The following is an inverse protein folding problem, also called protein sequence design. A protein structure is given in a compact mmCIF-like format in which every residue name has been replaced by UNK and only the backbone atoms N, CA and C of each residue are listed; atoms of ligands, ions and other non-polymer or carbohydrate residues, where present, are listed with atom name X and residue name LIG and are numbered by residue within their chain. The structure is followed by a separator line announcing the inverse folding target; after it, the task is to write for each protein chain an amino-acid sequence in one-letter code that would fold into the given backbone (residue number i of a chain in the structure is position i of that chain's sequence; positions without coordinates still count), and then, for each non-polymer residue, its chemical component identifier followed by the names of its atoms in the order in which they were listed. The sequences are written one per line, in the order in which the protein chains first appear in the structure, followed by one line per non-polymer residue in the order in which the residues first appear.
data_IF_655193787152
#
_entry.id   IF_655193787152
#
_cell.length_a   1.000
_cell.length_b   1.000
_cell.length_c   1.000
_cell.angle_alpha   90.00
_cell.angle_beta   90.00
_cell.angle_gamma   90.00
#
_symmetry.space_group_name_H-M   'P 1'
#
loop_
_entity.id
_entity.type
_entity.pdbx_description
1 polymer ?
#
# COMPACT_ATOMS: atom_id res chain seq x y z
N UNK A 1 -59.36 -0.45 -21.96
CA UNK A 1 -58.99 -2.13 -20.74
C UNK A 1 -57.63 -2.16 -20.51
N UNK A 2 -57.16 -2.74 -19.66
CA UNK A 2 -56.05 -3.41 -18.88
C UNK A 2 -54.74 -2.41 -18.85
N UNK A 3 -54.51 -1.47 -18.08
CA UNK A 3 -53.69 -1.78 -16.74
C UNK A 3 -53.00 -2.64 -16.54
N UNK A 4 -51.51 -2.27 -16.92
CA UNK A 4 -49.94 -2.63 -15.90
C UNK A 4 -48.93 -2.12 -16.44
N UNK A 5 -47.77 -1.63 -15.36
CA UNK A 5 -47.56 -1.73 -13.76
C UNK A 5 -46.63 -0.98 -13.84
N UNK A 6 -46.60 -0.14 -13.36
CA UNK A 6 -45.79 0.69 -12.60
C UNK A 6 -44.43 -0.53 -12.06
N UNK A 7 -43.05 0.05 -11.99
CA UNK A 7 -41.58 -0.31 -11.28
C UNK A 7 -41.03 -1.15 -12.49
N UNK A 8 -39.84 -1.07 -12.34
CA UNK A 8 -38.52 -0.45 -11.83
C UNK A 8 -37.66 0.80 -12.23
N UNK A 9 -37.88 1.99 -11.86
CA UNK A 9 -36.66 2.79 -11.67
C UNK A 9 -36.19 1.99 -10.29
N UNK A 10 -34.85 1.82 -10.27
CA UNK A 10 -33.83 1.01 -9.19
C UNK A 10 -33.91 -0.27 -9.25
N UNK A 11 -32.85 -0.49 -9.88
CA UNK A 11 -31.88 -1.95 -9.39
C UNK A 11 -30.49 -2.29 -10.36
N UNK A 12 -30.10 -1.46 -10.29
CA UNK A 12 -28.12 -1.94 -10.94
C UNK A 12 -27.15 -1.08 -10.00
N UNK A 13 -27.75 -0.64 -8.57
CA UNK A 13 -27.00 -0.65 -7.73
C UNK A 13 -27.39 -2.21 -7.07
N UNK A 14 -25.80 -2.18 -6.71
CA UNK A 14 -25.86 -3.79 -5.99
C UNK A 14 -25.50 -4.91 -6.99
N UNK A 15 -23.92 -4.84 -7.25
CA UNK A 15 -23.04 -6.48 -7.38
C UNK A 15 -23.85 -7.47 -6.73
N UNK A 16 -23.32 -8.26 -7.42
CA UNK A 16 -22.73 -9.73 -7.00
C UNK A 16 -21.40 -9.68 -7.49
N UNK A 17 -20.52 -10.00 -7.09
CA UNK A 17 -19.62 -11.50 -6.53
C UNK A 17 -18.99 -11.88 -8.01
N UNK A 18 -18.18 -11.67 -9.17
CA UNK A 18 -17.86 -12.60 -10.09
C UNK A 18 -16.51 -12.77 -9.36
N UNK A 19 -15.83 -13.93 -9.28
CA UNK A 19 -14.80 -14.31 -8.94
C UNK A 19 -14.07 -13.49 -10.05
N UNK A 20 -13.01 -13.41 -9.65
CA UNK A 20 -11.93 -12.21 -10.53
C UNK A 20 -11.59 -12.77 -12.17
N UNK A 21 -12.26 -12.38 -13.12
CA UNK A 21 -11.99 -12.74 -14.45
C UNK A 21 -10.37 -12.19 -14.63
N UNK A 22 -9.66 -13.43 -14.98
CA UNK A 22 -8.19 -12.87 -14.49
C UNK A 22 -7.86 -11.66 -15.96
N UNK A 23 -9.17 -11.93 -16.85
CA UNK A 23 -8.47 -10.94 -18.23
C UNK A 23 -8.71 -9.53 -18.37
N UNK A 24 -9.16 -9.18 -17.06
CA UNK A 24 -9.34 -7.62 -17.08
C UNK A 24 -8.22 -6.94 -17.56
N UNK A 25 -7.33 -6.08 -18.19
CA UNK A 25 -6.48 -5.56 -18.64
C UNK A 25 -6.45 -4.83 -17.48
N UNK A 26 -5.17 -5.05 -16.50
CA UNK A 26 -4.82 -4.37 -14.99
C UNK A 26 -4.35 -3.06 -15.99
N UNK A 27 -4.71 -2.52 -16.18
CA UNK A 27 -4.71 -0.58 -16.85
C UNK A 27 -3.68 -0.05 -15.49
N UNK A 28 -2.48 0.44 -15.82
CA UNK A 28 -1.77 1.14 -15.09
C UNK A 28 -2.26 2.37 -15.14
N UNK A 29 -3.60 2.73 -14.05
CA UNK A 29 -4.14 4.41 -14.08
C UNK A 29 -3.85 5.33 -13.05
N UNK A 30 -2.10 4.96 -12.55
CA UNK A 30 -1.65 5.54 -11.39
C UNK A 30 -1.66 6.91 -11.65
N UNK A 31 -1.66 7.73 -12.49
CA UNK A 31 -1.85 9.26 -13.25
C UNK A 31 -3.26 9.54 -12.18
N UNK A 32 -4.15 8.90 -12.39
CA UNK A 32 -5.52 9.20 -11.84
C UNK A 32 -5.88 9.14 -10.68
N UNK A 33 -5.05 8.53 -10.13
CA UNK A 33 -5.21 7.80 -8.49
C UNK A 33 -4.69 9.24 -7.32
N UNK A 34 -5.26 9.85 -6.66
CA UNK A 34 -4.94 10.59 -5.81
C UNK A 34 -4.30 9.98 -4.43
N UNK A 35 -3.61 9.99 -3.93
CA UNK A 35 -3.09 9.34 -2.33
C UNK A 35 -3.55 9.87 -1.74
N UNK A 36 -3.53 11.49 -1.83
CA UNK A 36 -4.09 12.21 -0.39
C UNK A 36 -5.49 11.42 0.06
N UNK A 37 -6.22 11.36 -1.13
CA UNK A 37 -7.87 10.77 -1.06
C UNK A 37 -7.98 9.30 -0.52
N UNK A 38 -6.99 8.15 -1.00
CA UNK A 38 -6.66 7.25 -1.14
C UNK A 38 -6.29 6.43 0.00
N UNK A 39 -5.12 7.42 0.67
CA UNK A 39 -4.62 6.99 2.46
C UNK A 39 -5.36 7.86 2.98
N UNK A 40 -6.54 6.72 3.49
CA UNK A 40 -7.55 7.26 4.53
C UNK A 40 -6.57 8.16 5.69
N UNK A 41 -6.81 9.35 6.43
CA UNK A 41 -6.21 9.21 7.67
C UNK A 41 -7.17 9.25 8.80
N UNK A 42 -6.32 8.43 9.99
CA UNK A 42 -6.60 7.99 11.05
C UNK A 42 -6.81 6.30 10.97
N UNK A 43 -6.99 5.89 9.24
CA UNK A 43 -6.47 4.22 9.43
C UNK A 43 -5.48 3.76 9.81
N UNK A 44 -4.77 2.85 10.18
CA UNK A 44 -3.71 2.42 10.03
C UNK A 44 -3.07 0.65 8.96
N UNK A 45 -2.38 1.28 8.69
CA UNK A 45 -1.99 0.53 7.28
C UNK A 45 -0.62 -0.40 7.53
N UNK A 46 -0.37 -1.79 7.23
CA UNK A 46 0.45 -2.10 7.48
C UNK A 46 1.39 -3.01 5.86
N UNK A 47 2.30 -2.94 6.26
CA UNK A 47 3.14 -3.98 4.83
C UNK A 47 2.54 -5.25 4.71
N UNK A 48 1.84 -5.70 3.75
CA UNK A 48 1.66 -6.87 3.93
C UNK A 48 2.62 -7.85 3.26
N UNK A 49 3.09 -7.12 1.94
CA UNK A 49 3.80 -8.33 1.03
C UNK A 49 5.01 -7.04 -0.14
N UNK A 50 5.98 -7.42 -0.28
CA UNK A 50 6.92 -6.36 -0.73
C UNK A 50 7.56 -7.17 -1.50
N UNK A 51 8.76 -6.45 -3.15
CA UNK A 51 9.34 -7.06 -3.63
C UNK A 51 10.70 -6.07 -4.18
N UNK A 52 10.73 -5.34 -2.62
CA UNK A 52 12.13 -4.63 -2.45
C UNK A 52 13.56 -5.20 -1.72
N UNK A 53 13.13 -6.37 -1.16
CA UNK A 53 14.48 -7.09 -0.87
C UNK A 53 14.05 -8.18 -1.26
N UNK A 54 15.48 -8.69 -2.09
CA UNK A 54 15.07 -10.58 -2.51
C UNK A 54 15.31 -11.34 -1.92
N UNK A 55 15.58 -11.27 -0.50
CA UNK A 55 15.96 -12.14 0.66
C UNK A 55 14.81 -12.12 1.80
N UNK A 56 14.24 -13.14 1.81
CA UNK A 56 13.45 -13.23 3.14
C UNK A 56 13.86 -13.07 4.03
N UNK A 57 14.81 -12.73 4.28
CA UNK A 57 15.77 -13.25 5.88
C UNK A 57 15.84 -10.75 6.25
N UNK A 58 15.98 -10.17 5.00
CA UNK A 58 16.03 -8.34 5.79
C UNK A 58 15.09 -8.05 6.52
N UNK A 59 13.60 -8.41 5.99
CA UNK A 59 12.50 -7.85 6.63
C UNK A 59 11.81 -9.08 7.32
N UNK A 60 12.46 -10.57 7.37
CA UNK A 60 11.90 -11.85 8.76
C UNK A 60 10.60 -11.59 9.56
N UNK A 61 10.59 -10.96 10.87
CA UNK A 61 9.63 -11.14 12.14
C UNK A 61 9.40 -9.20 12.06
N UNK A 62 9.93 -8.72 10.90
CA UNK A 62 9.68 -6.90 11.34
C UNK A 62 8.37 -6.41 10.40
N UNK A 63 8.15 -5.35 11.19
CA UNK A 63 6.62 -5.07 10.64
C UNK A 63 6.82 -3.29 10.56
N UNK A 64 6.07 -3.07 9.56
CA UNK A 64 6.13 -1.43 9.28
C UNK A 64 4.61 -1.32 8.71
N UNK A 65 3.91 -0.42 10.07
CA UNK A 65 2.63 0.23 9.55
C UNK A 65 3.10 1.96 9.28
N UNK A 66 2.17 2.59 8.96
CA UNK A 66 1.88 3.69 8.46
C UNK A 66 0.72 4.53 8.82
N UNK A 67 0.44 5.01 9.14
CA UNK A 67 -1.48 6.00 9.74
C UNK A 67 -1.02 7.60 9.29
N UNK A 68 -1.84 8.16 8.59
CA UNK A 68 -1.73 9.67 8.43
C UNK A 68 -2.32 10.19 9.61
N UNK A 69 -2.07 11.08 10.10
CA UNK A 69 -2.69 11.59 11.04
C UNK A 69 -3.82 12.87 11.34
N UNK A 70 -4.89 12.48 11.78
CA UNK A 70 -5.91 13.31 12.02
C UNK A 70 -5.36 14.53 13.06
N UNK A 71 -6.17 16.01 12.77
CA UNK A 71 -6.44 16.14 11.17
C UNK A 71 -5.94 15.89 9.66
N UNK A 72 -6.41 15.82 8.76
CA UNK A 72 -5.77 15.91 7.46
C UNK A 72 -4.87 16.99 7.09
N UNK A 73 -5.25 18.28 7.60
CA UNK A 73 -4.39 19.75 7.25
C UNK A 73 -2.95 19.23 8.02
N UNK A 74 -2.48 18.70 8.84
CA UNK A 74 -1.31 18.44 9.37
C UNK A 74 -0.43 17.79 8.19
N UNK A 75 -0.61 17.03 7.41
CA UNK A 75 0.22 16.28 6.42
C UNK A 75 1.30 15.70 7.27
N UNK A 76 1.14 14.97 8.42
CA UNK A 76 1.45 14.03 8.96
C UNK A 76 1.40 13.04 8.78
N UNK A 77 2.83 11.54 8.92
CA UNK A 77 2.11 10.27 9.19
C UNK A 77 3.06 10.20 10.70
N UNK A 78 2.24 8.76 11.00
CA UNK A 78 2.69 7.69 12.22
C UNK A 78 3.53 6.48 11.37
N UNK A 79 4.76 6.64 11.97
CA UNK A 79 5.05 4.85 11.12
C UNK A 79 5.39 4.24 12.62
N UNK A 80 5.07 2.97 12.57
CA UNK A 80 4.94 2.08 13.83
C UNK A 80 6.04 0.94 13.42
N UNK A 81 7.48 0.49 13.81
CA UNK A 81 8.39 -0.12 13.02
C UNK A 81 8.50 -1.15 14.32
N UNK A 82 8.24 -2.41 14.31
CA UNK A 82 9.49 -3.70 15.08
C UNK A 82 10.20 -4.29 14.27
N UNK A 83 11.32 -4.38 14.62
CA UNK A 83 12.35 -5.21 14.31
C UNK A 83 12.62 -6.50 14.75
N UNK A 84 11.47 -7.07 15.21
CA UNK A 84 11.70 -8.49 15.84
C UNK A 84 12.17 -8.30 17.30
N UNK A 85 12.40 -6.75 18.42
CA UNK A 85 13.42 -7.22 19.36
C UNK A 85 12.15 -5.63 20.00
N UNK A 86 12.52 -4.62 19.59
CA UNK A 86 11.72 -3.22 20.47
C UNK A 86 10.65 -2.69 18.61
N UNK A 87 10.16 -2.05 19.43
CA UNK A 87 8.82 -1.57 18.51
C UNK A 87 9.41 0.26 18.90
N UNK A 88 9.23 1.18 17.52
CA UNK A 88 10.21 2.21 17.43
C UNK A 88 8.85 2.59 16.93
N UNK A 89 8.20 4.13 17.50
CA UNK A 89 7.18 4.85 16.11
C UNK A 89 7.94 6.13 16.09
N UNK A 90 7.33 6.70 15.05
CA UNK A 90 8.19 8.13 14.70
C UNK A 90 6.77 8.75 13.57
N UNK A 91 6.89 9.97 14.28
CA UNK A 91 6.51 11.20 13.43
C UNK A 91 7.17 11.14 11.64
N UNK A 92 6.53 11.82 10.77
CA UNK A 92 7.58 12.32 9.67
C UNK A 92 6.02 13.41 8.80
N UNK A 93 6.69 14.38 8.53
CA UNK A 93 5.89 15.27 7.56
C UNK A 93 5.75 14.45 6.03
N UNK A 94 4.50 15.14 5.61
CA UNK A 94 4.28 14.56 3.95
C UNK A 94 4.14 15.65 3.17
N UNK A 95 4.51 15.80 2.09
CA UNK A 95 3.87 16.40 0.87
C UNK A 95 3.19 15.44 -0.41
N UNK A 96 2.45 15.99 -0.87
CA UNK A 96 1.79 15.57 -1.98
C UNK A 96 2.02 16.25 -3.21
N UNK A 97 1.94 15.68 -4.51
CA UNK A 97 2.29 16.02 -5.78
C UNK A 97 1.44 15.52 -7.04
N UNK A 98 1.36 15.78 -8.20
CA UNK A 98 1.00 16.12 -9.40
C UNK A 98 2.00 14.99 -10.02
N UNK A 99 2.38 14.00 -10.71
CA UNK A 99 3.24 13.82 -11.56
C UNK A 99 3.13 13.92 -13.12
N UNK A 100 1.40 14.38 -13.32
CA UNK A 100 1.41 14.98 -14.49
C UNK A 100 0.89 16.41 -14.61
N UNK A 101 1.25 17.37 -13.46
CA UNK A 101 0.61 18.48 -13.26
C UNK A 101 -1.04 18.70 -13.61
N UNK A 102 -1.83 17.39 -13.02
CA UNK A 102 -3.07 17.54 -12.84
C UNK A 102 -3.02 17.87 -11.20
N UNK A 103 -4.90 18.00 -11.03
CA UNK A 103 -5.24 18.36 -9.24
C UNK A 103 -5.22 16.86 -8.96
N UNK A 104 -4.83 15.97 -9.33
CA UNK A 104 -4.39 14.46 -8.91
C UNK A 104 -3.02 14.55 -8.26
N UNK A 105 -3.54 14.49 -6.74
CA UNK A 105 -2.27 14.05 -6.24
C UNK A 105 -1.31 12.42 -6.01
N UNK A 106 -1.28 12.04 -7.13
CA UNK A 106 -0.65 10.38 -7.01
C UNK A 106 0.89 10.46 -6.70
N UNK A 107 1.34 11.24 -5.75
CA UNK A 107 2.84 11.25 -5.43
C UNK A 107 2.87 11.63 -4.03
N UNK A 108 3.45 10.89 -3.14
CA UNK A 108 4.14 11.58 -1.57
C UNK A 108 5.46 11.33 -1.06
N UNK A 109 5.60 12.64 -0.56
CA UNK A 109 6.83 12.41 -0.12
C UNK A 109 6.95 12.72 1.32
N UNK A 110 7.99 11.39 1.97
CA UNK A 110 7.86 11.92 3.45
C UNK A 110 9.36 12.31 3.55
N UNK A 111 9.03 13.07 4.86
CA UNK A 111 10.69 14.03 5.65
C UNK A 111 10.17 14.15 6.59
N UNK A 112 11.39 14.71 6.97
CA UNK A 112 11.51 14.99 8.65
C UNK A 112 11.42 14.38 9.43
N UNK A 113 11.39 12.65 9.46
CA UNK A 113 11.13 11.44 9.98
C UNK A 113 12.05 11.91 11.54
N UNK A 114 11.20 11.96 12.75
CA UNK A 114 11.54 12.60 13.92
C UNK A 114 12.41 11.46 14.62
N UNK A 115 12.18 10.31 14.67
CA UNK A 115 13.44 9.29 15.04
C UNK A 115 14.49 8.57 13.61
N UNK A 116 15.55 8.90 14.44
CA UNK A 116 16.84 8.83 13.31
C UNK A 116 16.96 7.68 12.73
N UNK A 117 16.40 6.19 13.54
CA UNK A 117 16.20 5.11 13.27
C UNK A 117 15.35 4.76 12.21
N UNK A 118 14.41 5.71 11.62
CA UNK A 118 13.58 5.20 10.75
C UNK A 118 13.80 6.64 9.96
N UNK A 119 15.08 6.78 9.41
CA UNK A 119 15.08 8.09 8.44
C UNK A 119 15.50 7.83 7.06
N UNK A 120 15.57 6.23 6.83
CA UNK A 120 15.41 5.10 5.61
C UNK A 120 13.96 5.59 4.79
N UNK A 121 13.14 5.73 5.95
CA UNK A 121 11.54 5.67 5.03
C UNK A 121 11.45 7.47 4.06
N UNK A 122 12.69 8.10 4.65
CA UNK A 122 12.45 9.63 3.85
C UNK A 122 12.48 9.15 2.71
N UNK A 123 11.60 9.29 1.03
CA UNK A 123 12.23 10.10 -0.06
C UNK A 123 13.17 10.89 -0.33
N UNK A 124 14.07 10.03 -0.87
CA UNK A 124 15.41 11.17 -1.58
C UNK A 124 15.73 11.18 -3.03
N UNK A 125 15.32 11.97 -3.95
CA UNK A 125 15.15 12.02 -5.09
C UNK A 125 13.22 12.03 -5.57
N UNK A 126 13.16 10.65 -6.03
CA UNK A 126 11.75 10.01 -6.24
C UNK A 126 10.73 10.05 -5.00
N UNK A 127 9.36 10.45 -5.16
CA UNK A 127 8.30 9.84 -4.04
C UNK A 127 7.89 9.16 -4.41
N UNK A 128 7.50 8.59 -3.05
CA UNK A 128 6.06 7.39 -3.30
C UNK A 128 5.06 7.87 -4.25
N UNK A 129 4.48 6.61 -5.34
CA UNK A 129 2.96 6.90 -6.09
C UNK A 129 2.56 5.49 -5.78
N UNK A 130 1.12 6.47 -5.73
CA UNK A 130 0.45 5.50 -5.67
C UNK A 130 0.02 4.48 -6.98
N UNK A 131 0.11 3.57 -7.18
CA UNK A 131 -0.51 2.44 -8.58
C UNK A 131 -2.16 2.36 -8.56
N UNK A 132 -2.35 1.26 -7.35
CA UNK A 132 -3.68 0.94 -7.53
C UNK A 132 -4.10 1.32 -5.74
N UNK A 133 -5.36 1.20 -5.72
CA UNK A 133 -6.63 1.30 -4.47
C UNK A 133 -7.50 0.40 -4.76
N UNK A 134 -7.97 -0.26 -3.71
CA UNK A 134 -9.20 -1.07 -3.58
C UNK A 134 -10.19 -0.54 -2.62
N UNK A 135 -10.66 1.19 -2.18
CA UNK A 135 -11.23 1.13 -1.25
C UNK A 135 -10.58 1.84 -0.23
N UNK A 136 -10.69 1.49 1.11
CA UNK A 136 -10.08 2.07 2.29
C UNK A 136 -8.98 0.16 2.38
N UNK A 137 -8.99 -0.81 2.06
CA UNK A 137 -8.97 -2.01 2.83
C UNK A 137 -7.24 -1.98 1.92
N UNK A 138 -6.92 -2.01 0.76
CA UNK A 138 -5.25 -2.06 0.46
C UNK A 138 -4.91 -1.15 -0.90
N UNK A 139 -3.93 -0.76 -0.49
CA UNK A 139 -3.80 0.00 -1.50
C UNK A 139 -1.75 -0.70 -2.05
N UNK A 140 -1.76 -0.22 -3.65
CA UNK A 140 0.20 -0.83 -4.21
C UNK A 140 0.41 0.51 -4.25
N UNK A 141 1.71 0.90 -3.33
CA UNK A 141 2.32 1.67 -3.58
C UNK A 141 3.44 1.21 -4.11
N UNK A 142 3.86 2.39 -5.05
CA UNK A 142 5.79 2.82 -5.40
C UNK A 142 6.64 3.25 -4.68
N UNK A 143 7.15 2.25 -4.30
CA UNK A 143 8.53 3.14 -3.95
C UNK A 143 9.83 3.66 -4.11
N UNK A 144 10.23 5.05 -3.73
CA UNK A 144 11.16 5.28 -4.07
C UNK A 144 12.38 4.52 -4.52
N UNK A 145 13.09 4.77 -5.52
CA UNK A 145 14.27 3.50 -6.22
C UNK A 145 15.36 3.69 -5.11
N UNK A 146 15.58 5.05 -4.37
CA UNK A 146 16.49 5.04 -3.18
C UNK A 146 16.34 4.69 -2.11
N UNK A 147 15.37 3.87 -2.22
CA UNK A 147 14.91 2.97 -1.05
C UNK A 147 14.79 1.21 -1.29
N UNK A 148 15.73 0.81 -2.29
CA UNK A 148 15.44 -0.40 -3.09
C UNK A 148 17.17 -0.77 -2.83
N UNK A 149 17.65 -1.57 -2.32
CA UNK A 149 18.88 -1.99 -2.03
C UNK A 149 20.01 -2.33 -3.73
N UNK A 150 21.52 -2.27 -3.72
CA UNK A 150 21.64 -1.91 -4.97
C UNK A 150 21.84 -3.60 -5.39
N UNK A 151 22.02 -4.61 -4.65
CA UNK A 151 22.24 -6.05 -4.95
C UNK A 151 20.33 -6.18 -5.34
N UNK A 152 19.38 -5.47 -4.80
CA UNK A 152 18.12 -6.06 -5.35
C UNK A 152 17.78 -5.41 -7.06
N UNK A 153 18.22 -4.29 -7.14
CA UNK A 153 18.49 -3.91 -8.69
C UNK A 153 19.55 -4.37 -9.64
N UNK A 154 20.43 -4.56 -9.26
CA UNK A 154 21.27 -5.69 -10.40
C UNK A 154 20.99 -6.99 -10.51
N UNK A 155 19.86 -7.73 -9.46
CA UNK A 155 19.35 -8.82 -10.29
C UNK A 155 18.30 -8.66 -10.87
N UNK A 156 17.36 -7.63 -9.81
CA UNK A 156 15.80 -7.78 -10.68
C UNK A 156 16.15 -6.88 -12.32
N UNK A 157 17.05 -6.08 -12.48
CA UNK A 157 17.06 -5.16 -13.82
C UNK A 157 18.82 -5.46 -14.75
N UNK A 158 18.40 -6.58 -15.02
CA UNK A 158 20.12 -7.07 -15.69
C UNK A 158 19.73 -6.68 -17.03
N UNK A 159 19.10 -5.66 -17.72
CA UNK A 159 18.65 -5.24 -19.45
C UNK A 159 18.51 -3.87 -19.54
N UNK A 160 18.53 -3.62 -18.44
CA UNK A 160 17.87 -1.60 -18.19
C UNK A 160 16.25 -1.69 -18.68
N UNK A 161 15.73 -2.94 -18.14
CA UNK A 161 14.16 -2.39 -17.92
C UNK A 161 13.89 -1.88 -16.25
N UNK A 162 13.30 -0.65 -16.76
CA UNK A 162 12.56 0.02 -14.93
C UNK A 162 11.90 -1.33 -14.53
N UNK A 163 12.13 -1.50 -13.29
CA UNK A 163 11.30 -2.23 -12.46
C UNK A 163 10.36 -1.60 -11.61
N UNK A 164 8.87 -1.70 -11.29
CA UNK A 164 8.20 -0.87 -10.19
C UNK A 164 8.39 -1.77 -8.94
N UNK A 165 9.10 -0.96 -8.04
CA UNK A 165 9.48 -1.59 -6.57
C UNK A 165 8.28 -0.78 -5.90
N UNK A 166 7.55 -2.07 -5.72
CA UNK A 166 6.20 -1.80 -5.08
C UNK A 166 5.82 -2.29 -3.59
N UNK A 167 5.34 -1.80 -2.61
CA UNK A 167 4.76 -2.59 -1.36
C UNK A 167 3.04 -2.52 -1.25
N UNK A 168 2.38 -3.59 -1.20
CA UNK A 168 1.35 -3.78 -0.47
C UNK A 168 0.79 -3.11 0.99
N UNK A 169 -0.14 -2.05 0.71
CA UNK A 169 -0.62 -1.79 2.24
C UNK A 169 -1.65 -2.28 2.00
N UNK A 170 -2.22 -2.60 3.33
CA UNK A 170 -3.83 -3.60 4.15
C UNK A 170 -4.21 -2.70 5.45
N UNK A 171 -4.73 -2.44 5.49
CA UNK A 171 -5.35 -1.76 6.50
C UNK A 171 -6.17 -2.93 7.45
N UNK A 172 -5.53 -2.32 9.03
CA UNK A 172 -4.77 -3.06 9.99
C UNK A 172 -6.31 -4.60 10.09
N UNK A 173 -7.69 -3.78 10.27
CA UNK A 173 -8.54 -4.73 10.32
C UNK A 173 -9.11 -5.09 9.01
N UNK A 174 -8.70 -4.66 8.18
CA UNK A 174 -8.99 -5.58 7.23
C UNK A 174 -8.20 -6.81 6.89
N UNK A 175 -6.95 -6.53 7.35
CA UNK A 175 -5.91 -8.25 7.56
C UNK A 175 -6.28 -9.51 7.81
N UNK A 176 -7.75 -9.72 8.43
CA UNK A 176 -7.96 -11.33 9.20
C UNK A 176 -9.02 -11.71 7.14
N UNK A 177 -9.15 -10.79 6.77
CA UNK A 177 -10.24 -10.91 5.66
C UNK A 177 -9.67 -10.99 4.41
N UNK A 178 -9.06 -12.74 3.71
CA UNK A 178 -8.02 -12.87 3.09
C UNK A 178 -8.77 -12.45 1.89
N UNK A 179 -10.21 -12.66 1.34
CA UNK A 179 -10.52 -12.13 0.45
C UNK A 179 -10.62 -10.73 -0.41
N UNK A 180 -10.27 -9.96 0.84
CA UNK A 180 -10.27 -8.41 0.27
C UNK A 180 -9.39 -7.92 0.26
N UNK A 181 -8.04 -8.42 0.04
CA UNK A 181 -6.58 -8.47 -0.68
C UNK A 181 -6.67 -8.97 -1.85
N UNK A 182 -7.51 -9.47 -2.55
CA UNK A 182 -7.15 -10.30 -3.86
C UNK A 182 -6.60 -9.21 -5.21
N UNK A 183 -7.39 -8.16 -5.28
CA UNK A 183 -7.07 -6.80 -6.08
C UNK A 183 -5.78 -6.48 -5.90
N UNK A 184 -5.28 -6.36 -5.02
CA UNK A 184 -4.28 -5.36 -4.54
C UNK A 184 -2.85 -6.57 -5.16
N UNK A 185 -3.30 -7.76 -4.51
CA UNK A 185 -2.17 -8.71 -5.20
C UNK A 185 -2.53 -9.37 -6.53
N UNK A 186 -3.90 -9.40 -7.12
CA UNK A 186 -3.51 -9.27 -8.40
C UNK A 186 -2.82 -8.13 -9.30
N UNK A 187 -3.34 -7.30 -8.57
CA UNK A 187 -2.39 -5.47 -9.16
C UNK A 187 -1.12 -5.91 -9.20
N UNK A 188 -0.34 -5.93 -7.93
CA UNK A 188 0.96 -6.19 -7.71
C UNK A 188 1.95 -7.38 -8.74
N UNK A 189 1.07 -8.59 -8.54
CA UNK A 189 1.95 -9.53 -9.48
C UNK A 189 2.19 -9.35 -11.17
N UNK A 190 1.08 -8.56 -11.51
CA UNK A 190 1.09 -8.16 -12.93
C UNK A 190 1.92 -6.94 -13.33
N UNK A 191 1.88 -6.09 -12.62
CA UNK A 191 2.30 -4.70 -12.70
C UNK A 191 3.95 -4.21 -11.65
N UNK A 192 4.27 -5.04 -11.17
CA UNK A 192 5.10 -4.76 -9.91
C UNK A 192 6.27 -5.57 -10.07
N UNK A 193 6.52 -6.10 -11.35
CA UNK A 193 7.91 -7.15 -11.45
C UNK A 193 8.36 -8.45 -10.69
N UNK A 194 7.94 -9.70 -11.57
CA UNK A 194 8.39 -10.96 -11.15
C UNK A 194 9.00 -11.33 -12.30
N UNK A 195 10.15 -11.22 -12.49
CA UNK A 195 11.23 -12.05 -13.40
C UNK A 195 12.10 -12.70 -11.92
N UNK A 196 11.64 -14.20 -11.19
CA UNK A 196 11.97 -15.12 -10.55
C UNK A 196 11.63 -14.47 -8.69
N UNK A 197 10.61 -14.71 -8.03
CA UNK A 197 10.52 -15.32 -6.78
C UNK A 197 10.04 -13.58 -5.86
N UNK A 198 8.93 -13.44 -5.92
CA UNK A 198 8.70 -12.23 -4.61
C UNK A 198 8.85 -13.23 -3.14
N UNK A 199 9.69 -12.32 -2.22
CA UNK A 199 9.56 -13.83 -0.91
C UNK A 199 8.11 -12.71 0.00
N UNK A 200 7.99 -13.79 0.34
CA UNK A 200 6.33 -12.84 1.06
C UNK A 200 7.18 -12.94 2.65
N UNK A 201 6.75 -11.58 2.82
CA UNK A 201 6.68 -11.14 4.02
C UNK A 201 6.04 -12.20 5.01
N UNK A 202 6.55 -12.82 6.13
CA UNK A 202 5.20 -14.10 7.36
C UNK A 202 5.06 -13.03 7.95
N UNK A 203 3.62 -12.37 7.63
CA UNK A 203 2.96 -11.22 8.26
C UNK A 203 2.60 -11.92 9.61
N UNK A 204 2.11 -13.09 9.87
CA UNK A 204 1.48 -13.65 10.74
C UNK A 204 1.92 -13.22 12.46
N UNK A 205 3.49 -13.02 12.57
CA UNK A 205 4.06 -12.62 13.36
C UNK A 205 3.91 -11.15 13.47
N UNK A 206 3.71 -10.50 12.76
CA UNK A 206 3.84 -9.29 13.01
C UNK A 206 2.64 -8.28 13.26
N UNK A 207 1.17 -9.37 13.43
CA UNK A 207 0.22 -8.82 13.80
C UNK A 207 -0.41 -8.67 14.88
N UNK A 208 0.51 -10.13 15.64
CA UNK A 208 0.00 -10.26 17.53
C UNK A 208 0.87 -9.33 18.22
N UNK A 209 1.69 -8.73 17.63
CA UNK A 209 2.44 -7.34 18.58
C UNK A 209 1.95 -6.14 18.29
N UNK A 210 0.80 -5.98 17.59
CA UNK A 210 0.19 -4.46 17.51
C UNK A 210 -1.00 -4.78 17.21
N UNK A 211 -1.98 -5.36 17.11
CA UNK A 211 -3.32 -5.48 17.70
C UNK A 211 -3.32 -5.44 18.83
N UNK A 212 -4.21 -4.53 19.88
CA UNK A 212 -4.78 -4.67 20.96
C UNK A 212 -5.35 -5.95 21.28
N UNK A 213 -3.90 -6.46 22.28
CA UNK A 213 -5.12 -7.99 22.74
C UNK A 213 -5.78 -7.27 23.63
N UNK A 214 -7.37 -8.48 23.23
CA UNK A 214 -8.49 -7.64 23.97
C UNK A 214 -8.04 -7.30 25.34
N UNK A 215 -9.02 -6.02 25.79
CA UNK A 215 -8.52 -5.56 26.41
C UNK A 215 -8.52 -6.40 27.95
N UNK A 216 -7.76 -6.46 29.05
CA UNK A 216 -8.13 -7.45 30.13
C UNK A 216 -9.29 -6.24 30.96
N UNK A 217 -10.50 -7.03 30.66
CA UNK A 217 -12.03 -6.94 31.99
C UNK A 217 -12.70 -8.37 31.45
#
# INVERSE_FOLDING_TARGET
MSTMKLVAFALMLFAPLSEGNPDIPVVDDSDKLDIQKWFYAGIQYGVLFQNIYINKTKLGDKCLFAQRQRPTKTNKIKFSFWNGQEGITALANVAFSSSTATDINDQMLVQGVEDNRLTWLQAVGDPYKLLFANGFVCMVIQVPRSHVPEDTIKIKEPDGMQVKYCVVLVASDSLQEENNIKNCTSFFAANCGMRRSSPRIKSEKCFKAFLPTEAST
#
